data_IF_095577356781
#
_entry.id   IF_095577356781
#
_cell.length_a   1.000
_cell.length_b   1.000
_cell.length_c   1.000
_cell.angle_alpha   90.00
_cell.angle_beta   90.00
_cell.angle_gamma   90.00
#
_symmetry.space_group_name_H-M   'P 1'
#
loop_
_entity.id
_entity.type
_entity.pdbx_description
1 polymer ?
#
# COMPACT_ATOMS: atom_id res chain seq x y z
N UNK A 1 10.98 13.44 -5.37
CA UNK A 1 10.46 12.16 -3.82
C UNK A 1 10.64 10.75 -4.47
N UNK A 2 9.87 10.84 -5.00
CA UNK A 2 9.74 8.87 -5.71
C UNK A 2 10.14 8.05 -6.44
N UNK A 3 11.23 9.15 -7.13
CA UNK A 3 12.47 8.19 -7.51
C UNK A 3 12.97 7.36 -6.84
N UNK A 4 13.41 7.42 -6.11
CA UNK A 4 13.81 6.44 -5.36
C UNK A 4 13.03 5.31 -4.37
N UNK A 5 13.86 4.34 -4.62
CA UNK A 5 13.16 2.99 -4.15
C UNK A 5 13.06 3.03 -2.73
N UNK A 6 14.04 3.50 -1.91
CA UNK A 6 13.74 3.69 0.01
C UNK A 6 13.14 5.44 0.21
N UNK A 7 12.62 5.65 0.08
CA UNK A 7 11.87 7.26 -0.09
C UNK A 7 11.70 7.04 1.84
N UNK A 8 11.34 8.41 1.79
CA UNK A 8 10.61 8.20 3.72
C UNK A 8 9.11 8.64 2.84
N UNK A 9 8.42 8.06 3.44
CA UNK A 9 6.57 8.01 3.47
C UNK A 9 6.08 9.73 3.83
N UNK A 10 6.96 10.04 4.82
CA UNK A 10 6.36 11.24 5.34
C UNK A 10 6.53 12.29 4.68
N UNK A 11 7.72 12.13 3.49
CA UNK A 11 7.86 13.32 2.47
C UNK A 11 6.77 13.32 1.25
N UNK A 12 6.30 12.36 1.02
CA UNK A 12 4.80 12.04 0.22
C UNK A 12 3.68 12.70 1.02
N UNK A 13 3.48 12.01 2.02
CA UNK A 13 2.49 12.92 2.58
C UNK A 13 2.71 15.01 2.97
N UNK A 14 3.49 15.31 3.39
CA UNK A 14 3.59 16.54 3.14
C UNK A 14 3.56 17.21 2.41
N UNK A 15 3.71 16.45 0.95
CA UNK A 15 3.37 17.00 -0.03
C UNK A 15 1.84 16.77 -0.80
N UNK A 16 1.27 16.05 -0.46
CA UNK A 16 0.09 15.36 -0.84
C UNK A 16 -1.43 16.22 0.02
N UNK A 17 -0.76 16.42 1.42
CA UNK A 17 -1.99 16.62 2.00
C UNK A 17 -1.64 18.18 2.75
N UNK A 18 -2.57 18.97 2.65
CA UNK A 18 -2.35 20.22 3.27
C UNK A 18 -1.19 20.21 4.66
N UNK A 19 -0.50 21.68 4.42
CA UNK A 19 0.72 21.73 5.15
C UNK A 19 0.46 22.14 6.50
N UNK A 20 1.30 21.42 7.23
CA UNK A 20 1.36 21.22 8.57
C UNK A 20 -0.11 20.74 9.55
N UNK A 21 -0.63 20.00 8.60
CA UNK A 21 -1.98 19.19 8.89
C UNK A 21 -1.80 17.76 9.20
N UNK A 22 -0.71 17.17 9.18
CA UNK A 22 -0.66 15.93 9.28
C UNK A 22 -0.26 15.72 10.71
N UNK A 23 -1.56 14.80 11.56
CA UNK A 23 -0.87 14.43 13.03
C UNK A 23 -0.62 13.16 13.11
N UNK A 24 0.41 12.19 13.18
CA UNK A 24 1.11 11.04 13.04
C UNK A 24 0.40 10.78 14.26
N UNK A 25 -0.05 9.30 14.32
CA UNK A 25 -0.53 8.32 15.38
C UNK A 25 0.13 7.07 15.45
N UNK A 26 1.02 7.08 17.03
CA UNK A 26 1.52 5.83 16.91
C UNK A 26 2.94 5.73 16.44
N UNK A 27 3.62 7.29 16.70
CA UNK A 27 5.30 7.52 15.47
C UNK A 27 5.78 5.96 15.88
N UNK A 28 5.82 5.91 17.08
CA UNK A 28 7.01 5.24 18.03
C UNK A 28 6.48 3.40 17.86
N UNK A 29 5.54 3.20 17.13
CA UNK A 29 4.97 2.43 16.96
C UNK A 29 5.09 1.44 15.55
N UNK A 30 5.39 0.21 15.26
CA UNK A 30 5.20 -0.15 13.61
C UNK A 30 5.36 0.65 12.53
N UNK A 31 7.08 1.02 12.85
CA UNK A 31 7.42 2.22 11.79
C UNK A 31 7.41 2.07 10.26
N UNK A 32 7.26 0.69 9.85
CA UNK A 32 6.87 0.32 8.44
C UNK A 32 5.37 0.74 7.70
N UNK A 33 4.29 1.09 9.01
CA UNK A 33 3.83 1.54 8.76
C UNK A 33 3.20 3.12 9.77
N UNK A 34 2.86 4.21 8.35
CA UNK A 34 2.46 5.61 8.83
C UNK A 34 0.81 5.51 9.34
N UNK A 35 0.58 6.21 10.43
CA UNK A 35 -1.09 6.50 10.01
C UNK A 35 -1.24 7.61 10.60
N UNK A 36 -2.18 8.12 10.47
CA UNK A 36 -2.11 9.71 11.30
C UNK A 36 -3.73 10.61 10.42
N UNK A 37 -3.73 11.72 11.18
CA UNK A 37 -5.36 12.40 10.04
C UNK A 37 -4.54 13.90 10.26
N UNK A 38 -4.90 14.08 9.22
CA UNK A 38 -4.49 15.14 7.75
C UNK A 38 -5.57 15.80 7.37
N UNK A 39 -5.46 16.81 6.25
CA UNK A 39 -6.14 17.47 5.72
C UNK A 39 -6.02 17.74 4.13
N UNK A 40 -7.02 17.60 3.49
CA UNK A 40 -6.88 17.62 2.13
C UNK A 40 -8.04 18.69 1.60
N UNK A 41 -7.91 19.99 0.96
CA UNK A 41 -8.68 20.56 0.53
C UNK A 41 -9.53 21.33 1.86
N UNK A 42 -8.89 21.71 2.84
CA UNK A 42 -9.75 21.85 4.21
C UNK A 42 -10.40 20.73 4.78
N UNK A 43 -10.67 19.52 4.13
CA UNK A 43 -11.57 18.52 4.71
C UNK A 43 -10.62 17.03 5.58
N UNK A 44 -10.74 17.16 6.56
CA UNK A 44 -10.07 16.42 7.61
C UNK A 44 -10.30 14.74 6.88
N UNK A 45 -8.93 13.90 7.16
CA UNK A 45 -9.03 12.81 6.02
C UNK A 45 -8.19 11.62 7.38
N UNK A 46 -8.41 10.25 7.13
CA UNK A 46 -7.06 9.26 8.39
C UNK A 46 -6.27 9.09 6.63
N UNK A 47 -5.38 8.90 6.89
CA UNK A 47 -3.98 8.93 6.36
C UNK A 47 -3.22 7.41 6.90
N UNK A 48 -3.03 5.92 5.96
CA UNK A 48 -2.85 5.43 6.31
C UNK A 48 -1.26 4.77 5.23
N UNK A 49 -0.33 4.51 5.38
CA UNK A 49 0.48 4.59 4.34
C UNK A 49 1.82 4.00 5.04
N UNK A 50 2.38 3.04 3.99
CA UNK A 50 3.45 2.13 3.99
C UNK A 50 4.68 3.19 3.90
N UNK A 51 5.84 2.62 4.79
CA UNK A 51 6.51 3.37 4.73
C UNK A 51 8.23 2.44 4.43
N UNK A 52 8.07 2.84 2.78
CA UNK A 52 8.99 1.77 2.15
C UNK A 52 10.90 1.82 2.54
N UNK A 53 10.91 2.78 3.23
CA UNK A 53 12.52 3.28 3.78
C UNK A 53 12.55 1.83 5.02
N UNK A 54 11.66 1.56 5.73
CA UNK A 54 11.57 0.23 6.71
C UNK A 54 11.32 -0.42 6.42
N UNK A 55 11.99 -1.63 5.92
CA UNK A 55 11.88 -3.25 5.85
C UNK A 55 11.21 -3.06 4.28
N UNK A 56 10.91 -2.40 3.73
CA UNK A 56 10.21 -2.17 2.13
C UNK A 56 8.65 -1.94 2.42
N UNK A 57 8.34 -1.44 3.55
CA UNK A 57 6.74 -1.36 3.98
C UNK A 57 6.51 -3.00 4.15
N UNK A 58 7.04 -3.54 4.51
CA UNK A 58 6.17 -4.99 5.05
C UNK A 58 4.86 -4.78 6.05
N UNK A 59 3.94 -5.98 5.57
CA UNK A 59 2.73 -5.83 6.62
C UNK A 59 3.19 -6.46 7.71
N UNK A 60 3.37 -6.23 9.07
CA UNK A 60 3.73 -7.07 10.33
C UNK A 60 2.23 -6.67 10.90
N UNK A 61 2.15 -8.13 12.09
CA UNK A 61 0.87 -8.09 13.10
C UNK A 61 0.63 -6.28 13.51
N UNK A 62 2.02 -5.94 14.12
CA UNK A 62 1.56 -4.46 14.73
C UNK A 62 1.33 -3.50 13.16
N UNK A 63 1.90 -3.76 12.35
CA UNK A 63 1.53 -2.87 11.23
C UNK A 63 -0.24 -2.84 10.95
N UNK A 64 -0.59 -4.01 10.67
CA UNK A 64 -1.77 -4.78 10.16
C UNK A 64 -2.88 -3.87 11.41
N UNK A 65 -2.48 -4.07 12.71
CA UNK A 65 -3.24 -3.59 13.91
C UNK A 65 -3.53 -2.01 14.06
N UNK A 66 -2.26 -0.90 13.60
CA UNK A 66 -2.02 -0.01 13.19
C UNK A 66 -2.79 0.46 12.44
N UNK A 67 -3.02 -0.04 11.56
CA UNK A 67 -3.76 0.50 10.10
C UNK A 67 -5.50 0.29 10.40
N UNK A 68 -5.90 -0.89 11.13
CA UNK A 68 -7.08 -1.28 11.73
C UNK A 68 -7.82 -0.20 12.28
N UNK A 69 -6.88 0.18 13.34
CA UNK A 69 -7.40 0.90 14.50
C UNK A 69 -7.58 1.99 14.02
N UNK A 70 -6.73 2.66 13.03
CA UNK A 70 -7.38 4.40 12.62
C UNK A 70 -8.43 3.57 11.77
N UNK A 71 -8.70 2.74 10.73
CA UNK A 71 -10.14 2.57 9.49
C UNK A 71 -11.06 2.92 11.00
N UNK A 72 -10.74 2.08 11.64
CA UNK A 72 -11.80 2.18 13.03
C UNK A 72 -12.27 3.61 13.51
N UNK A 73 -11.38 4.49 14.05
CA UNK A 73 -11.33 5.77 14.10
C UNK A 73 -12.27 6.68 13.02
N UNK A 74 -11.74 6.54 11.85
CA UNK A 74 -12.32 7.03 10.69
C UNK A 74 -13.91 6.68 10.47
N UNK A 75 -13.66 5.42 10.32
CA UNK A 75 -15.61 5.14 10.71
C UNK A 75 -16.20 5.16 11.82
N UNK A 76 -16.00 5.25 12.80
CA UNK A 76 -16.17 6.56 14.45
C UNK A 76 -16.50 8.07 13.90
N UNK A 77 -15.60 8.48 13.57
CA UNK A 77 -15.39 10.11 13.01
C UNK A 77 -16.29 10.39 11.93
N UNK A 78 -16.44 9.53 11.08
CA UNK A 78 -17.21 9.81 9.52
C UNK A 78 -16.38 10.59 8.76
N UNK A 79 -15.33 10.30 9.01
CA UNK A 79 -13.90 11.18 8.21
C UNK A 79 -13.75 9.81 6.48
N UNK A 80 -13.10 10.23 6.03
CA UNK A 80 -12.71 9.63 4.54
C UNK A 80 -11.40 8.89 5.09
N UNK A 81 -10.81 8.02 4.24
CA UNK A 81 -9.69 7.46 4.53
C UNK A 81 -8.69 6.92 3.19
N UNK A 82 -7.57 7.72 3.22
CA UNK A 82 -6.66 7.85 2.44
C UNK A 82 -5.95 6.70 2.39
N UNK A 83 -4.85 5.39 1.98
CA UNK A 83 -4.36 4.32 1.89
C UNK A 83 -3.35 5.15 0.56
N UNK A 84 -1.96 4.83 0.97
CA UNK A 84 -1.13 5.74 0.26
C UNK A 84 0.13 3.87 0.59
N UNK A 85 0.20 2.99 -0.47
CA UNK A 85 0.94 1.87 -0.92
C UNK A 85 1.87 1.91 -1.54
N UNK A 86 2.93 1.14 -0.40
CA UNK A 86 3.87 0.85 -1.64
C UNK A 86 4.73 -0.27 -0.59
N UNK A 87 4.72 -1.34 -0.69
CA UNK A 87 5.07 -2.88 0.25
C UNK A 87 5.55 -3.67 -0.48
N UNK A 88 6.99 -4.24 -0.45
CA UNK A 88 7.27 -5.97 -0.75
C UNK A 88 6.57 -6.86 -0.24
N UNK A 89 5.29 -6.37 0.20
CA UNK A 89 4.67 -7.88 0.73
C UNK A 89 3.95 -7.70 2.27
N UNK A 90 4.24 -8.89 2.54
CA UNK A 90 3.76 -9.28 4.32
C UNK A 90 5.37 -9.89 4.69
N UNK A 91 5.21 -9.44 6.62
CA UNK A 91 6.50 -10.34 6.81
C UNK A 91 6.71 -11.89 6.61
N UNK A 92 7.91 -11.91 6.50
CA UNK A 92 8.20 -13.35 6.16
C UNK A 92 9.09 -14.43 7.22
N UNK A 93 8.72 -13.61 8.35
CA UNK A 93 9.84 -14.73 9.81
C UNK A 93 8.66 -15.25 10.57
N UNK A 94 9.44 -16.31 10.83
CA UNK A 94 8.81 -16.97 11.68
C UNK A 94 8.25 -16.59 13.22
N UNK A 95 8.89 -15.21 13.48
CA UNK A 95 8.03 -14.73 14.73
C UNK A 95 6.84 -13.72 14.26
N UNK A 96 6.46 -13.41 12.94
CA UNK A 96 5.17 -12.86 12.30
C UNK A 96 3.65 -13.74 12.62
N UNK A 97 5.03 -15.06 12.23
CA UNK A 97 3.74 -16.29 11.98
C UNK A 97 3.28 -16.53 13.30
N UNK A 98 4.51 -16.66 14.49
CA UNK A 98 4.00 -16.88 16.30
C UNK A 98 3.24 -15.86 16.75
N UNK A 99 3.23 -14.83 16.26
CA UNK A 99 2.63 -13.36 16.48
C UNK A 99 1.06 -13.83 15.83
N UNK A 100 0.58 -14.97 14.72
CA UNK A 100 -0.50 -14.50 14.51
C UNK A 100 -0.95 -13.90 13.02
N UNK A 101 0.33 -13.53 12.48
CA UNK A 101 0.17 -12.61 11.36
C UNK A 101 -1.11 -12.31 10.29
N UNK A 102 -1.53 -14.11 10.33
CA UNK A 102 -2.83 -14.55 9.05
C UNK A 102 -3.88 -13.39 10.07
N UNK A 103 -4.01 -13.64 11.39
CA UNK A 103 -5.08 -13.18 12.37
C UNK A 103 -5.29 -11.51 11.96
N UNK A 104 -4.45 -11.25 12.20
CA UNK A 104 -4.08 -9.81 12.22
C UNK A 104 -4.47 -9.08 10.62
N UNK A 105 -3.83 -10.12 9.57
CA UNK A 105 -4.21 -9.49 8.29
C UNK A 105 -5.72 -9.54 7.89
N UNK A 106 -6.48 -10.84 8.62
CA UNK A 106 -7.72 -11.01 8.05
C UNK A 106 -8.43 -9.82 8.97
N UNK A 107 -8.34 -9.02 10.14
CA UNK A 107 -8.88 -8.22 10.68
C UNK A 107 -8.33 -7.17 10.13
N UNK A 108 -7.30 -6.52 9.71
CA UNK A 108 -7.33 -5.24 8.61
C UNK A 108 -7.97 -5.54 7.23
N UNK A 109 -8.19 -6.01 6.75
CA UNK A 109 -9.22 -6.99 5.89
C UNK A 109 -10.38 -6.35 5.95
N UNK A 110 -11.47 -7.20 7.13
CA UNK A 110 -12.31 -6.89 7.45
C UNK A 110 -12.43 -5.03 8.25
N UNK A 111 -11.64 -4.12 8.54
CA UNK A 111 -11.64 -3.15 8.75
C UNK A 111 -11.76 -2.10 7.68
N UNK A 112 -11.25 -2.66 6.53
CA UNK A 112 -11.75 -1.96 5.18
C UNK A 112 -13.41 -2.48 4.51
N UNK A 113 -13.29 -3.49 4.88
CA UNK A 113 -14.61 -4.27 4.07
C UNK A 113 -15.54 -3.17 5.11
N UNK A 114 -15.63 -3.22 6.48
CA UNK A 114 -16.71 -2.30 7.18
C UNK A 114 -15.93 -0.97 7.38
N UNK A 115 -15.60 0.11 6.50
CA UNK A 115 -15.01 1.10 6.89
C UNK A 115 -16.61 2.01 6.94
N UNK A 116 -17.07 1.93 5.88
CA UNK A 116 -18.34 2.46 5.70
C UNK A 116 -18.35 3.61 5.52
N UNK A 117 -17.37 4.36 5.23
CA UNK A 117 -16.60 6.16 4.45
C UNK A 117 -16.13 5.51 3.06
N UNK A 118 -15.87 6.86 2.51
CA UNK A 118 -15.19 7.15 1.74
C UNK A 118 -13.48 6.49 1.59
N UNK A 119 -13.18 5.50 0.84
CA UNK A 119 -12.23 5.62 0.59
C UNK A 119 -11.39 5.50 -0.75
N UNK A 120 -10.14 6.17 -0.71
CA UNK A 120 -8.84 6.55 -1.64
C UNK A 120 -7.89 5.52 -1.56
N UNK A 121 -7.35 4.72 -2.47
CA UNK A 121 -6.31 3.65 -2.30
C UNK A 121 -5.42 3.88 -3.29
N UNK A 122 -4.37 4.55 -3.27
CA UNK A 122 -3.24 4.88 -4.03
C UNK A 122 -1.90 3.95 -3.89
N UNK A 123 -1.54 3.18 -4.49
CA UNK A 123 -0.21 2.08 -5.49
C UNK A 123 0.67 3.20 -5.41
N UNK A 124 1.70 3.53 -4.68
CA UNK A 124 2.98 4.26 -5.30
C UNK A 124 3.85 3.82 -5.96
N UNK A 125 4.40 2.62 -5.09
CA UNK A 125 4.82 1.77 -5.85
C UNK A 125 4.73 0.20 -5.80
N UNK A 126 5.60 -0.75 -5.30
CA UNK A 126 4.92 -1.98 -4.77
C UNK A 126 3.87 -2.03 -3.93
N UNK A 127 3.12 -3.39 -4.91
CA UNK A 127 2.14 -3.65 -3.69
C UNK A 127 2.22 -5.34 -4.49
N UNK A 128 2.32 -6.19 -3.80
CA UNK A 128 2.40 -7.84 -3.95
C UNK A 128 1.61 -8.66 -3.11
N UNK A 129 1.05 -9.25 -3.68
CA UNK A 129 0.07 -10.73 -2.72
C UNK A 129 -0.95 -10.16 -1.43
N UNK A 130 -0.92 -10.58 -0.90
CA UNK A 130 -1.60 -11.06 0.23
C UNK A 130 -1.60 -9.42 0.74
N UNK A 131 -0.70 -8.41 0.93
CA UNK A 131 -0.24 -7.34 1.44
C UNK A 131 -1.17 -6.15 0.32
N UNK A 132 -1.42 -6.42 -0.97
CA UNK A 132 -1.76 -5.48 -2.30
C UNK A 132 -3.71 -6.01 -1.53
N UNK A 133 -3.91 -7.41 -1.26
CA UNK A 133 -5.12 -7.59 -0.70
C UNK A 133 -5.82 -6.95 0.02
N UNK A 134 -5.09 -6.80 1.49
CA UNK A 134 -5.31 -6.32 2.57
C UNK A 134 -5.51 -4.66 2.65
N UNK A 135 -4.35 -3.96 2.00
CA UNK A 135 -4.76 -2.59 1.84
C UNK A 135 -4.95 -1.73 1.47
N UNK A 136 -6.70 -1.94 1.72
CA UNK A 136 -7.59 -1.27 0.99
C UNK A 136 -7.65 -1.82 -0.94
N UNK A 137 -7.53 -2.49 -1.35
CA UNK A 137 -7.93 -3.21 -2.86
C UNK A 137 -9.44 -2.92 -2.98
N UNK A 138 -9.34 -2.34 -4.21
CA UNK A 138 -10.87 -2.38 -4.60
C UNK A 138 -12.06 -3.02 -4.65
N UNK A 139 -11.32 -4.48 -4.58
CA UNK A 139 -12.17 -5.66 -4.26
C UNK A 139 -12.75 -5.84 -2.76
N UNK A 140 -12.07 -4.75 -1.82
CA UNK A 140 -12.06 -5.72 -0.43
C UNK A 140 -12.97 -3.92 0.18
N UNK A 141 -12.52 -2.80 -0.05
CA UNK A 141 -13.22 -1.18 0.41
C UNK A 141 -14.21 -0.91 -0.80
N UNK A 142 -14.25 -1.22 -2.01
CA UNK A 142 -15.36 -0.86 -2.57
C UNK A 142 -14.98 0.97 -3.24
N UNK A 143 -14.06 1.28 -3.05
CA UNK A 143 -13.38 2.59 -3.03
C UNK A 143 -13.28 3.02 -4.08
N UNK A 144 -11.87 4.30 -4.31
CA UNK A 144 -11.49 4.29 -5.67
C UNK A 144 -10.05 3.79 -5.71
N UNK A 145 -9.69 3.11 -6.36
CA UNK A 145 -8.21 2.69 -6.78
C UNK A 145 -7.33 2.98 -7.81
N UNK A 146 -6.23 3.97 -7.13
CA UNK A 146 -5.44 4.39 -8.27
C UNK A 146 -4.13 3.55 -8.28
N UNK A 147 -3.49 4.31 -8.85
CA UNK A 147 -2.09 3.91 -9.06
C UNK A 147 -0.90 4.87 -10.21
N UNK A 148 -0.01 4.71 -9.34
CA UNK A 148 0.98 5.61 -10.18
C UNK A 148 1.81 5.00 -11.42
N UNK A 149 2.10 5.39 -12.71
CA UNK A 149 2.05 4.83 -14.01
C UNK A 149 3.82 3.97 -13.24
N UNK A 150 4.26 3.79 -12.26
CA UNK A 150 5.71 3.62 -12.36
C UNK A 150 5.10 1.77 -11.20
N UNK A 151 3.76 1.79 -11.06
CA UNK A 151 3.35 0.50 -9.66
C UNK A 151 3.34 -0.45 -9.91
N UNK A 152 3.57 -1.12 -9.45
CA UNK A 152 3.85 -2.61 -9.96
C UNK A 152 2.90 -3.54 -9.06
N UNK A 153 1.72 -4.07 -9.32
CA UNK A 153 1.09 -4.80 -8.69
C UNK A 153 0.76 -6.27 -9.21
N UNK A 154 0.79 -7.02 -8.31
CA UNK A 154 0.87 -8.70 -8.37
C UNK A 154 0.61 -9.53 -7.85
N UNK A 155 0.16 -10.92 -7.61
CA UNK A 155 0.09 -12.04 -6.60
C UNK A 155 1.08 -12.27 -6.52
N UNK A 156 2.56 -12.10 -6.45
CA UNK A 156 4.27 -12.16 -6.32
C UNK A 156 4.41 -11.29 -6.31
N UNK A 157 5.88 -11.16 -5.66
CA UNK A 157 7.01 -10.63 -6.29
C UNK A 157 7.58 -11.17 -7.47
N UNK A 158 8.07 -10.49 -8.19
CA UNK A 158 8.60 -10.46 -9.56
C UNK A 158 10.03 -11.70 -9.55
N UNK A 159 10.29 -11.86 -8.91
CA UNK A 159 11.42 -12.47 -8.53
C UNK A 159 11.24 -13.75 -8.19
N UNK A 160 10.00 -13.96 -6.99
CA UNK A 160 9.20 -15.32 -6.52
C UNK A 160 8.35 -15.67 -7.83
N UNK A 161 8.13 -14.95 -8.70
CA UNK A 161 7.20 -15.39 -9.90
C UNK A 161 8.26 -15.67 -10.64
N UNK A 162 9.63 -15.43 -11.09
CA UNK A 162 10.36 -15.89 -12.31
C UNK A 162 11.47 -17.38 -11.51
N UNK A 163 11.40 -17.31 -10.41
CA UNK A 163 11.98 -18.16 -9.69
C UNK A 163 10.86 -19.58 -9.50
N UNK A 164 9.63 -19.22 -9.54
CA UNK A 164 8.41 -20.31 -9.35
C UNK A 164 7.96 -21.02 -10.47
N UNK A 165 7.79 -19.92 -11.70
CA UNK A 165 7.30 -20.28 -13.09
C UNK A 165 7.97 -20.76 -13.93
N UNK A 166 9.76 -20.09 -14.02
CA UNK A 166 10.92 -20.43 -14.77
C UNK A 166 11.41 -21.04 -14.10
N UNK A 167 12.33 -22.52 -14.47
CA UNK A 167 13.13 -22.97 -13.99
C UNK A 167 14.66 -22.64 -14.58
N UNK A 168 14.61 -21.48 -14.67
CA UNK A 168 16.05 -21.03 -14.86
C UNK A 168 17.45 -21.02 -13.29
N UNK A 169 17.94 -21.55 -14.25
CA UNK A 169 19.11 -22.42 -13.36
C UNK A 169 19.84 -21.16 -13.11
N UNK A 170 20.42 -20.23 -14.30
CA UNK A 170 20.93 -19.32 -14.32
C UNK A 170 20.89 -17.90 -13.66
N UNK A 171 21.28 -17.81 -12.16
CA UNK A 171 20.78 -16.47 -11.21
C UNK A 171 21.42 -15.13 -11.79
N UNK A 172 22.28 -15.25 -12.90
CA UNK A 172 22.70 -14.12 -13.40
C UNK A 172 22.05 -13.48 -14.94
N UNK A 173 20.58 -14.08 -15.12
CA UNK A 173 19.89 -14.03 -15.71
C UNK A 173 18.19 -13.61 -15.15
N UNK A 174 18.12 -14.09 -14.08
CA UNK A 174 17.00 -13.75 -12.60
C UNK A 174 16.22 -12.26 -12.50
N UNK A 175 17.10 -11.12 -12.36
CA UNK A 175 17.14 -10.01 -12.73
C UNK A 175 16.22 -9.04 -13.97
N UNK A 176 16.66 -9.95 -15.03
CA UNK A 176 16.70 -9.54 -15.70
C UNK A 176 15.21 -9.94 -16.88
N UNK A 177 14.83 -11.41 -16.17
CA UNK A 177 13.54 -12.49 -16.25
C UNK A 177 12.55 -11.40 -15.26
N UNK A 178 13.08 -11.14 -14.51
CA UNK A 178 11.76 -10.30 -13.40
C UNK A 178 11.98 -8.67 -13.87
N UNK A 179 12.54 -8.54 -14.22
CA UNK A 179 12.06 -7.15 -14.87
C UNK A 179 10.94 -7.33 -15.87
N UNK A 180 11.31 -8.00 -17.04
CA UNK A 180 10.37 -8.14 -17.71
C UNK A 180 9.24 -8.98 -17.63
N UNK A 181 9.33 -10.00 -16.91
CA UNK A 181 7.95 -10.35 -16.17
C UNK A 181 7.14 -9.25 -15.37
N UNK A 182 8.05 -8.38 -14.53
CA UNK A 182 6.51 -7.62 -14.00
C UNK A 182 6.54 -6.26 -15.10
N UNK A 183 7.13 -6.11 -16.33
CA UNK A 183 6.70 -5.37 -17.22
C UNK A 183 5.32 -5.70 -17.64
N UNK A 184 5.63 -7.27 -18.07
CA UNK A 184 4.01 -7.49 -18.86
C UNK A 184 3.12 -8.01 -17.83
N UNK A 185 3.51 -8.46 -16.69
CA UNK A 185 2.44 -8.95 -15.38
C UNK A 185 1.81 -8.26 -14.20
N UNK A 186 3.20 -7.39 -14.19
CA UNK A 186 2.59 -6.74 -12.52
C UNK A 186 2.84 -4.95 -13.21
N UNK A 187 2.61 -3.86 -14.42
CA UNK A 187 2.63 -3.55 -14.66
C UNK A 187 1.13 -2.66 -14.21
N UNK A 188 0.98 -1.00 -13.73
CA UNK A 188 -0.70 -0.42 -13.35
C UNK A 188 -1.18 -0.70 -14.42
N UNK A 189 -0.58 -0.84 -15.74
CA UNK A 189 -2.06 -0.92 -17.28
C UNK A 189 -2.48 -2.42 -17.09
N UNK A 190 -1.84 -3.20 -16.35
CA UNK A 190 -2.11 -4.62 -16.50
C UNK A 190 -3.18 -5.04 -15.06
N UNK A 191 -3.02 -4.21 -14.40
CA UNK A 191 -3.81 -3.84 -13.32
C UNK A 191 -5.05 -3.23 -13.44
N UNK A 192 -5.03 -2.29 -14.18
CA UNK A 192 -5.95 -1.54 -15.40
C UNK A 192 -6.61 -2.52 -15.77
N UNK A 193 -6.43 -3.10 -16.55
CA UNK A 193 -6.95 -3.74 -17.84
C UNK A 193 -7.74 -5.50 -17.22
N UNK A 194 -7.38 -5.27 -15.97
CA UNK A 194 -7.81 -6.71 -15.02
C UNK A 194 -9.05 -6.18 -14.05
N UNK A 195 -9.49 -4.84 -13.90
CA UNK A 195 -10.21 -4.10 -13.08
C UNK A 195 -9.81 -4.13 -11.79
N UNK A 196 -8.59 -3.98 -11.68
CA UNK A 196 -8.02 -4.04 -9.87
C UNK A 196 -7.87 -2.28 -9.68
N UNK A 197 -7.70 -2.08 -10.68
CA UNK A 197 -7.31 -0.21 -10.40
C UNK A 197 -8.28 0.69 -11.14
N UNK A 198 -8.72 1.32 -10.73
CA UNK A 198 -9.55 2.66 -11.61
C UNK A 198 -9.00 3.44 -12.86
N UNK A 199 -7.96 4.18 -12.14
CA UNK A 199 -6.74 5.19 -13.24
C UNK A 199 -5.50 4.63 -12.86
N UNK A 200 -4.41 5.49 -13.74
CA UNK A 200 -3.44 5.02 -13.58
C UNK A 200 -3.12 6.52 -13.65
N UNK A 201 -2.50 7.65 -12.42
CA UNK A 201 -2.00 8.69 -12.46
C UNK A 201 -0.67 9.46 -12.92
N UNK A 202 -0.46 10.05 -12.64
CA UNK A 202 1.02 11.27 -12.83
C UNK A 202 1.76 11.06 -11.33
N UNK A 203 2.58 11.47 -10.31
CA UNK A 203 2.24 11.36 -9.56
C UNK A 203 2.67 13.28 -8.83
N UNK A 204 2.34 13.91 -10.53
CA UNK A 204 2.24 15.45 -9.71
C UNK A 204 0.51 15.49 -9.82
N UNK A 205 -0.28 14.85 -10.38
CA UNK A 205 -1.53 14.88 -10.10
C UNK A 205 -1.89 14.25 -8.76
N UNK A 206 -0.88 13.79 -7.83
CA UNK A 206 -1.48 12.80 -7.07
C UNK A 206 -2.68 13.44 -5.74
N UNK A 207 -2.15 14.69 -5.28
CA UNK A 207 -2.91 15.96 -4.75
C UNK A 207 -4.66 15.70 -5.27
N UNK A 208 -4.36 16.10 -6.45
CA UNK A 208 -5.67 16.92 -6.96
C UNK A 208 -6.65 15.29 -7.56
N UNK A 209 -6.24 14.20 -7.74
CA UNK A 209 -6.63 12.99 -7.41
C UNK A 209 -7.65 12.19 -5.93
N UNK A 210 -6.58 12.88 -5.12
CA UNK A 210 -7.14 12.41 -3.86
C UNK A 210 -8.44 13.13 -3.23
N UNK A 211 -7.90 14.16 -3.68
CA UNK A 211 -9.29 15.73 -2.79
C UNK A 211 -10.17 16.20 -4.11
#
# INVERSE_FOLDING_TARGET
ILSARDYNIHDVISTVFDAGTFTELGAEHADSMVTGLAAIGGRAVGVIANNPAVKGGKLCPCAADKASRLLALCRTAEIPAVTLVDTDGIADSAKAEEKGLAAHLAALARAYAEASVPCVTVTLGSSYGTAYTVMGSKALCGGIALALDRAKISAMPPEAAVAFLDKVTDESRHAEIADTWAEKYASALEAAKSGHIDDIIDSAELRQRIG
#
